data_IF_669158619435
#
_entry.id   IF_669158619435
#
_cell.length_a   1.000
_cell.length_b   1.000
_cell.length_c   1.000
_cell.angle_alpha   90.00
_cell.angle_beta   90.00
_cell.angle_gamma   90.00
#
_symmetry.space_group_name_H-M   'P 1'
#
loop_
_entity.id
_entity.type
_entity.pdbx_description
1 polymer ?
#
# COMPACT_ATOMS: atom_id res chain seq x y z
N UNK A 1 -54.40 48.95 -75.57
CA UNK A 1 -54.48 48.19 -74.24
C UNK A 1 -52.81 47.35 -73.96
N UNK A 2 -52.37 47.81 -73.04
CA UNK A 2 -51.37 47.25 -72.03
C UNK A 2 -50.60 47.79 -70.92
N UNK A 3 -51.35 47.77 -69.69
CA UNK A 3 -51.45 47.97 -68.51
C UNK A 3 -50.08 48.24 -67.74
N UNK A 4 -49.78 49.06 -66.83
CA UNK A 4 -48.28 49.29 -66.37
C UNK A 4 -47.75 48.61 -65.34
N UNK A 5 -46.81 48.68 -65.48
CA UNK A 5 -45.44 48.24 -65.03
C UNK A 5 -45.24 48.22 -63.59
N UNK A 6 -45.45 47.28 -62.30
CA UNK A 6 -45.19 47.47 -61.59
C UNK A 6 -43.99 47.70 -60.42
N UNK A 7 -43.69 48.39 -59.54
CA UNK A 7 -42.39 48.48 -59.41
C UNK A 7 -42.06 47.12 -58.26
N UNK A 8 -41.14 46.46 -58.56
CA UNK A 8 -40.85 45.79 -57.32
C UNK A 8 -39.49 45.95 -56.75
N UNK A 9 -39.70 46.65 -55.07
CA UNK A 9 -38.97 46.88 -54.21
C UNK A 9 -37.83 46.50 -54.10
N UNK A 10 -36.29 47.05 -53.85
CA UNK A 10 -34.98 46.65 -53.77
C UNK A 10 -34.75 46.13 -52.29
N UNK A 11 -34.96 45.10 -51.71
CA UNK A 11 -34.68 44.96 -50.78
C UNK A 11 -33.51 44.67 -50.32
N UNK A 12 -32.43 45.83 -49.65
CA UNK A 12 -31.36 45.90 -49.32
C UNK A 12 -30.58 44.67 -48.60
N UNK A 13 -30.17 43.83 -48.88
CA UNK A 13 -29.32 42.66 -48.34
C UNK A 13 -28.06 43.20 -47.61
N UNK A 14 -27.74 44.01 -46.37
CA UNK A 14 -26.71 44.40 -45.90
C UNK A 14 -25.98 43.19 -45.44
N UNK A 15 -24.80 43.03 -46.19
CA UNK A 15 -24.01 41.66 -45.37
C UNK A 15 -23.50 42.55 -44.54
N UNK A 16 -23.34 41.72 -43.22
CA UNK A 16 -22.20 42.02 -42.13
C UNK A 16 -21.07 41.51 -42.60
N UNK A 17 -19.59 41.63 -42.43
CA UNK A 17 -18.42 40.92 -42.32
C UNK A 17 -18.44 40.49 -41.00
N UNK A 18 -18.71 39.22 -40.65
CA UNK A 18 -18.32 38.30 -39.98
C UNK A 18 -16.63 38.43 -39.88
N UNK A 19 -15.86 39.20 -38.98
CA UNK A 19 -14.48 39.29 -38.31
C UNK A 19 -14.74 37.72 -37.46
N UNK A 20 -13.78 36.94 -38.22
CA UNK A 20 -13.45 35.77 -37.79
C UNK A 20 -12.46 35.78 -36.59
N UNK A 21 -12.19 36.07 -35.51
CA UNK A 21 -11.43 36.13 -34.54
C UNK A 21 -10.68 34.57 -34.81
N UNK A 22 -9.86 34.82 -35.15
CA UNK A 22 -8.13 33.72 -35.58
C UNK A 22 -7.87 34.13 -34.52
N UNK A 23 -8.07 33.55 -33.25
CA UNK A 23 -7.52 33.44 -32.06
C UNK A 23 -5.80 32.22 -32.31
N UNK A 24 -4.68 32.69 -32.75
CA UNK A 24 -3.75 31.97 -32.98
C UNK A 24 -3.74 31.02 -31.52
N UNK A 25 -4.19 29.89 -31.91
CA UNK A 25 -3.37 28.88 -31.05
C UNK A 25 -1.84 28.44 -30.41
N UNK A 26 -1.25 29.95 -29.86
CA UNK A 26 0.72 29.81 -29.60
C UNK A 26 0.38 27.96 -29.14
N UNK A 27 1.20 26.92 -29.71
CA UNK A 27 1.55 25.95 -28.97
C UNK A 27 2.57 26.47 -28.13
N UNK A 28 2.42 26.42 -27.21
CA UNK A 28 3.70 26.58 -25.70
C UNK A 28 4.72 25.93 -26.44
N UNK A 29 6.20 26.51 -26.59
CA UNK A 29 6.73 25.33 -26.95
C UNK A 29 7.10 25.52 -25.52
N UNK A 30 7.23 23.40 -24.62
CA UNK A 30 7.89 23.08 -24.11
C UNK A 30 8.83 24.07 -23.24
N UNK A 31 8.72 24.55 -22.31
CA UNK A 31 9.89 24.62 -21.51
C UNK A 31 10.84 24.33 -21.37
N UNK A 32 12.27 24.26 -22.38
CA UNK A 32 13.19 23.43 -22.69
C UNK A 32 14.04 23.93 -21.12
N UNK A 33 14.10 23.43 -20.13
CA UNK A 33 15.04 23.20 -19.39
C UNK A 33 16.34 22.17 -19.43
N UNK A 34 17.15 23.02 -19.17
CA UNK A 34 18.60 22.32 -19.72
C UNK A 34 19.13 21.25 -18.61
N UNK A 35 18.83 20.00 -19.41
CA UNK A 35 19.17 18.61 -18.35
C UNK A 35 20.57 19.21 -17.76
N UNK A 36 21.43 19.73 -18.06
CA UNK A 36 22.37 19.84 -17.18
C UNK A 36 22.45 20.62 -15.70
N UNK A 37 21.39 21.64 -16.04
CA UNK A 37 20.83 22.51 -14.91
C UNK A 37 19.92 21.96 -13.58
N UNK A 38 19.40 20.61 -13.69
CA UNK A 38 18.31 20.03 -13.31
C UNK A 38 19.04 19.90 -11.79
N UNK A 39 20.25 20.00 -11.37
CA UNK A 39 20.81 19.72 -10.19
C UNK A 39 20.62 18.12 -9.59
N UNK A 40 21.34 17.09 -8.87
CA UNK A 40 21.13 15.95 -8.15
C UNK A 40 19.86 16.20 -6.94
N UNK A 41 19.35 14.89 -6.65
CA UNK A 41 18.02 14.45 -6.14
C UNK A 41 19.31 14.53 -4.09
N UNK A 42 18.50 15.03 -3.06
CA UNK A 42 18.55 15.29 -1.80
C UNK A 42 17.80 13.52 -1.52
N UNK A 43 18.53 12.68 -0.94
CA UNK A 43 17.87 11.67 -0.68
C UNK A 43 17.99 12.20 1.22
N UNK A 44 16.96 11.72 1.56
CA UNK A 44 16.62 11.51 2.63
C UNK A 44 16.42 10.01 3.68
N UNK A 45 16.19 10.10 5.03
CA UNK A 45 15.93 9.05 5.80
C UNK A 45 17.17 8.11 6.76
N UNK A 46 17.28 7.07 6.56
CA UNK A 46 18.42 6.02 7.47
C UNK A 46 19.36 6.51 6.55
N UNK A 47 20.50 6.60 6.95
CA UNK A 47 22.14 6.59 7.05
C UNK A 47 22.62 5.23 6.46
N UNK A 48 21.62 4.51 6.44
CA UNK A 48 22.02 3.47 6.43
C UNK A 48 21.10 2.46 5.85
N UNK A 49 20.36 2.66 4.35
CA UNK A 49 19.16 2.09 3.73
C UNK A 49 19.71 0.50 2.84
N UNK A 50 20.75 0.26 2.81
CA UNK A 50 20.77 -1.04 2.51
C UNK A 50 21.64 -1.71 3.57
N UNK A 51 20.72 -2.41 4.25
CA UNK A 51 21.68 -3.53 5.42
C UNK A 51 22.42 -4.18 5.39
N UNK A 52 23.43 -4.36 6.27
CA UNK A 52 24.80 -5.29 5.89
C UNK A 52 24.42 -6.42 5.39
N UNK A 53 25.19 -6.78 4.99
CA UNK A 53 24.96 -8.39 4.31
C UNK A 53 25.58 -9.38 4.83
N UNK A 54 24.64 -10.32 5.44
CA UNK A 54 24.89 -11.27 7.03
C UNK A 54 26.34 -12.01 6.50
N UNK A 55 26.80 -12.51 4.76
CA UNK A 55 27.88 -13.71 4.82
C UNK A 55 28.61 -12.30 4.03
N UNK A 56 28.81 -11.16 3.92
CA UNK A 56 29.22 -10.03 3.23
C UNK A 56 29.48 -10.01 1.78
N UNK A 57 30.01 -9.36 0.74
CA UNK A 57 29.73 -9.56 -0.95
C UNK A 57 30.54 -10.47 -1.28
N UNK A 58 29.68 -11.10 -2.26
CA UNK A 58 30.13 -11.77 -3.24
C UNK A 58 30.14 -11.73 -4.71
N UNK A 59 31.25 -12.18 -5.60
CA UNK A 59 30.82 -11.52 -6.70
C UNK A 59 29.91 -12.62 -7.38
N UNK A 60 30.17 -13.77 -6.88
CA UNK A 60 29.22 -14.72 -7.76
C UNK A 60 27.97 -15.50 -6.05
N UNK A 61 26.64 -15.34 -6.29
CA UNK A 61 25.69 -16.12 -5.42
C UNK A 61 25.72 -15.38 -3.93
N UNK A 62 25.80 -14.41 -4.47
CA UNK A 62 25.18 -12.89 -3.32
C UNK A 62 23.54 -13.77 -3.07
N UNK A 63 23.01 -13.23 -2.63
CA UNK A 63 21.56 -13.95 -2.37
C UNK A 63 21.27 -15.09 -1.78
N UNK A 64 21.76 -15.76 -2.74
CA UNK A 64 22.16 -17.51 -2.14
C UNK A 64 22.87 -17.70 -0.94
N UNK A 65 24.32 -16.75 -0.54
CA UNK A 65 24.96 -16.72 0.48
C UNK A 65 24.55 -16.09 1.36
N UNK A 66 23.59 -15.10 1.81
CA UNK A 66 22.98 -14.11 2.76
C UNK A 66 21.69 -15.16 3.30
N UNK A 67 20.80 -15.88 2.04
CA UNK A 67 19.85 -16.85 2.48
C UNK A 67 20.21 -17.59 3.38
N UNK A 68 21.47 -18.33 2.78
CA UNK A 68 22.39 -19.70 3.65
C UNK A 68 22.30 -19.27 5.47
N UNK A 69 23.27 -17.92 5.15
CA UNK A 69 23.34 -17.40 6.35
C UNK A 69 22.42 -16.99 7.27
N UNK A 70 21.49 -16.13 6.88
CA UNK A 70 20.56 -16.07 7.64
C UNK A 70 19.70 -17.23 8.09
N UNK A 71 19.26 -18.29 7.40
CA UNK A 71 19.17 -19.53 7.59
C UNK A 71 19.29 -20.27 9.03
N UNK A 72 20.88 -19.78 8.86
CA UNK A 72 21.54 -20.70 10.22
C UNK A 72 21.56 -19.63 11.22
N UNK A 73 21.20 -18.22 10.99
CA UNK A 73 21.68 -16.95 11.98
C UNK A 73 20.29 -17.85 12.55
N UNK A 74 19.14 -17.51 12.15
CA UNK A 74 17.44 -16.75 12.48
C UNK A 74 16.70 -18.06 13.14
N UNK A 75 15.39 -17.28 13.40
CA UNK A 75 14.00 -18.49 13.64
C UNK A 75 13.29 -18.51 12.30
N UNK A 76 13.78 -18.25 11.16
CA UNK A 76 13.78 -18.23 9.83
C UNK A 76 12.48 -17.62 9.14
N UNK A 77 12.15 -16.02 9.72
CA UNK A 77 10.82 -15.31 9.52
C UNK A 77 11.53 -13.99 8.89
N UNK A 78 12.63 -13.73 9.25
CA UNK A 78 13.24 -12.82 8.56
C UNK A 78 14.60 -12.66 7.62
N UNK A 79 14.02 -12.45 6.60
CA UNK A 79 15.44 -12.94 5.95
C UNK A 79 16.31 -11.14 5.30
N UNK A 80 17.07 -11.25 4.98
CA UNK A 80 18.12 -9.78 4.22
C UNK A 80 17.18 -8.82 3.23
N UNK A 81 16.53 -10.00 2.71
CA UNK A 81 15.17 -9.47 1.63
C UNK A 81 14.42 -8.78 2.19
N UNK A 82 13.97 -9.16 3.57
CA UNK A 82 12.59 -8.81 3.87
C UNK A 82 12.93 -7.31 4.65
N UNK A 83 14.67 -7.29 5.53
CA UNK A 83 15.23 -6.29 5.95
C UNK A 83 15.08 -4.89 5.02
N UNK A 84 15.66 -5.20 3.76
CA UNK A 84 15.90 -4.03 3.15
C UNK A 84 14.50 -3.24 2.67
N UNK A 85 13.44 -3.97 2.13
CA UNK A 85 12.35 -3.18 1.47
C UNK A 85 11.24 -2.96 3.01
N UNK A 86 11.95 -3.01 4.00
CA UNK A 86 10.90 -3.21 5.48
C UNK A 86 10.12 -1.83 6.30
N UNK A 87 9.47 -2.30 6.42
CA UNK A 87 8.65 -0.58 6.94
C UNK A 87 7.94 -0.92 8.15
N UNK A 88 8.39 -0.12 9.03
CA UNK A 88 8.29 0.10 10.80
C UNK A 88 7.30 1.60 10.80
N UNK A 89 6.88 1.08 12.14
CA UNK A 89 6.31 1.74 12.58
C UNK A 89 5.01 2.80 11.37
N UNK A 90 4.22 4.20 11.64
CA UNK A 90 3.32 4.47 10.53
C UNK A 90 4.06 5.75 9.74
N UNK A 91 5.41 5.63 9.25
CA UNK A 91 6.23 6.50 8.49
C UNK A 91 7.00 5.58 7.85
N UNK A 92 6.97 5.76 6.22
CA UNK A 92 5.75 6.75 5.79
C UNK A 92 4.35 5.82 6.17
N UNK A 93 3.33 6.31 6.28
CA UNK A 93 2.26 5.97 6.74
C UNK A 93 1.42 5.14 5.58
N UNK A 94 0.86 4.19 6.09
CA UNK A 94 0.11 3.51 5.22
C UNK A 94 -0.26 2.37 5.66
N UNK A 95 -1.88 2.18 5.11
CA UNK A 95 -2.30 0.71 5.13
C UNK A 95 -1.99 -0.64 4.40
N UNK A 96 -1.19 -0.44 3.55
CA UNK A 96 -1.01 -1.44 3.04
C UNK A 96 -0.42 -3.16 3.45
N UNK A 97 -0.62 -3.76 3.12
CA UNK A 97 0.18 -5.61 2.70
C UNK A 97 0.97 -5.79 2.04
N UNK A 98 1.92 -5.70 2.13
CA UNK A 98 3.07 -6.33 0.99
C UNK A 98 2.91 -7.63 1.03
N UNK A 99 3.27 -8.66 2.02
CA UNK A 99 2.98 -9.83 1.72
C UNK A 99 1.72 -10.40 0.82
N UNK A 100 1.66 -11.29 -0.27
CA UNK A 100 0.77 -11.49 -1.06
C UNK A 100 1.48 -12.92 -1.73
N UNK A 101 0.19 -13.78 -2.07
CA UNK A 101 0.47 -14.90 -2.96
C UNK A 101 0.54 -14.65 -4.63
N UNK A 102 0.87 -15.51 -5.28
CA UNK A 102 1.07 -15.21 -6.74
C UNK A 102 -0.48 -14.27 -7.51
N UNK A 103 -1.29 -14.71 -6.74
CA UNK A 103 -2.40 -13.92 -7.58
C UNK A 103 -3.44 -13.28 -6.15
N UNK A 104 -3.52 -13.63 -4.98
CA UNK A 104 -4.01 -13.43 -3.59
C UNK A 104 -3.50 -12.23 -3.45
N UNK A 105 -3.79 -11.45 -2.67
CA UNK A 105 -3.60 -9.82 -2.27
C UNK A 105 -5.03 -9.23 -1.80
N UNK A 106 -4.28 -8.04 -0.80
CA UNK A 106 -5.11 -7.31 0.22
C UNK A 106 -4.78 -5.69 -1.14
N UNK A 107 -6.28 -5.77 -1.56
CA UNK A 107 -6.31 -4.02 -2.22
C UNK A 107 -6.69 -3.19 -1.17
N UNK A 108 -7.37 -3.46 -0.30
CA UNK A 108 -7.46 -2.62 0.29
C UNK A 108 -6.96 -3.38 2.02
N UNK A 109 -6.47 -2.84 3.10
CA UNK A 109 -6.09 -3.69 4.23
C UNK A 109 -6.45 -2.92 5.49
N UNK A 110 -7.07 -3.29 6.24
CA UNK A 110 -7.24 -2.37 7.54
C UNK A 110 -6.62 -3.09 8.75
N UNK A 111 -4.88 -2.33 9.09
CA UNK A 111 -4.28 -3.10 9.96
C UNK A 111 -4.80 -3.30 11.55
N UNK A 112 -6.02 -2.77 11.83
CA UNK A 112 -6.62 -2.87 13.09
C UNK A 112 -7.23 -3.70 13.94
N UNK A 113 -8.08 -4.29 12.38
CA UNK A 113 -8.29 -5.53 12.76
C UNK A 113 -8.03 -7.24 12.51
N UNK A 114 -7.82 -7.62 13.43
CA UNK A 114 -6.88 -8.98 13.69
C UNK A 114 -7.42 -9.81 12.17
N UNK A 115 -6.94 -10.65 11.58
CA UNK A 115 -6.85 -11.26 10.32
C UNK A 115 -6.64 -10.33 9.11
N UNK A 116 -7.22 -11.04 8.05
CA UNK A 116 -7.30 -10.22 6.91
C UNK A 116 -8.10 -9.49 6.83
N UNK A 117 -8.42 -8.42 7.36
CA UNK A 117 -9.33 -7.06 7.25
C UNK A 117 -9.02 -6.12 6.16
N UNK A 118 -10.06 -5.90 5.47
CA UNK A 118 -9.94 -4.86 4.41
C UNK A 118 -10.54 -5.22 3.10
N UNK A 119 -10.29 -5.27 1.82
CA UNK A 119 -10.59 -5.62 0.62
C UNK A 119 -9.69 -6.74 0.08
N UNK A 120 -9.95 -8.55 0.00
CA UNK A 120 -9.24 -9.32 -0.60
C UNK A 120 -9.27 -9.13 -1.86
N UNK A 121 -8.65 -9.49 -2.94
CA UNK A 121 -8.53 -9.77 -3.99
C UNK A 121 -7.62 -11.46 -4.50
N UNK A 122 -8.34 -11.29 -5.66
CA UNK A 122 -7.14 -13.01 -6.73
C UNK A 122 -7.36 -12.53 -8.02
N UNK A 123 -6.61 -11.59 -8.39
CA UNK A 123 -6.30 -10.86 -9.93
C UNK A 123 -6.81 -9.83 -9.44
N UNK A 124 -7.90 -9.60 -9.08
CA UNK A 124 -9.17 -8.27 -9.11
C UNK A 124 -9.22 -8.51 -7.53
N UNK A 125 -10.35 -7.74 -7.04
CA UNK A 125 -11.23 -7.62 -5.67
C UNK A 125 -12.29 -8.78 -6.20
N UNK A 126 -12.55 -9.40 -5.45
CA UNK A 126 -13.42 -10.39 -5.33
C UNK A 126 -14.99 -9.81 -5.26
N UNK A 127 -15.07 -9.81 -4.31
CA UNK A 127 -16.41 -8.83 -3.38
C UNK A 127 -16.24 -7.23 -2.90
N UNK A 128 -15.18 -6.69 -2.53
CA UNK A 128 -14.91 -5.49 -1.87
C UNK A 128 -15.15 -6.05 -0.07
N UNK A 129 -15.32 -7.59 -0.28
CA UNK A 129 -15.09 -7.97 1.84
C UNK A 129 -13.68 -8.38 2.00
N UNK A 130 -13.74 -8.62 3.64
CA UNK A 130 -12.30 -9.44 4.01
C UNK A 130 -12.44 -10.51 3.69
N UNK A 131 -10.94 -10.86 3.87
CA UNK A 131 -10.81 -12.35 3.26
C UNK A 131 -11.90 -12.78 4.66
N UNK A 132 -11.43 -12.60 5.96
CA UNK A 132 -11.87 -13.49 7.50
C UNK A 132 -11.27 -12.17 7.93
N UNK A 133 -11.85 -11.77 9.49
CA UNK A 133 -11.50 -10.96 11.03
C UNK A 133 -11.48 -12.32 12.01
N UNK A 134 -10.65 -12.04 12.81
CA UNK A 134 -10.82 -12.60 14.49
C UNK A 134 -10.92 -11.66 15.18
N UNK A 135 -12.12 -11.94 15.78
CA UNK A 135 -12.65 -10.98 17.09
C UNK A 135 -12.26 -11.96 18.44
N UNK A 136 -11.70 -11.39 19.05
CA UNK A 136 -11.35 -12.05 20.78
C UNK A 136 -12.51 -11.42 21.80
N UNK A 137 -12.79 -12.50 22.90
CA UNK A 137 -14.00 -12.02 23.39
C UNK A 137 -13.07 -13.08 25.21
N UNK A 138 -13.98 -12.50 25.56
CA UNK A 138 -13.73 -12.95 27.48
C UNK A 138 -15.43 -13.04 27.92
N UNK A 139 -15.61 -14.54 28.16
CA UNK A 139 -16.89 -14.30 29.12
C UNK A 139 -18.25 -13.84 28.11
N UNK A 140 -17.79 -13.83 26.77
CA UNK A 140 -19.15 -13.55 26.11
C UNK A 140 -18.84 -11.89 25.42
N UNK A 141 -17.89 -11.23 25.63
CA UNK A 141 -17.68 -9.77 25.73
C UNK A 141 -17.00 -9.93 24.68
N UNK A 142 -16.67 -8.65 23.49
CA UNK A 142 -15.63 -8.61 22.75
C UNK A 142 -15.11 -7.62 23.30
N UNK A 143 -13.16 -7.87 23.16
CA UNK A 143 -12.42 -7.14 23.40
C UNK A 143 -12.12 -6.07 22.44
N UNK A 144 -12.04 -4.64 23.01
CA UNK A 144 -11.63 -4.11 22.10
C UNK A 144 -10.43 -3.32 22.22
N UNK A 145 -9.51 -4.04 21.42
CA UNK A 145 -8.17 -3.72 20.96
C UNK A 145 -7.61 -2.83 20.28
N UNK A 146 -6.67 -1.85 21.20
CA UNK A 146 -5.89 -1.00 20.53
C UNK A 146 -4.63 -1.28 19.92
N UNK A 147 -4.25 -0.81 18.45
CA UNK A 147 -2.90 -0.96 17.89
C UNK A 147 -1.44 -0.32 18.65
N UNK A 148 -0.57 -1.01 19.03
CA UNK A 148 0.90 -0.01 19.22
C UNK A 148 1.76 0.00 17.60
N UNK A 149 1.43 0.67 17.16
CA UNK A 149 1.53 1.41 15.59
C UNK A 149 2.89 1.22 15.56
N UNK A 150 3.79 1.45 16.70
CA UNK A 150 5.17 1.57 16.88
C UNK A 150 6.04 0.01 16.57
N UNK A 151 5.09 -1.23 17.07
CA UNK A 151 5.50 -2.01 16.53
C UNK A 151 4.97 -2.71 15.34
N UNK A 152 4.55 -1.79 14.53
CA UNK A 152 4.03 -2.36 13.65
C UNK A 152 5.09 -2.84 12.68
N UNK A 153 5.36 -4.14 11.61
CA UNK A 153 6.37 -4.59 11.13
C UNK A 153 5.81 -4.97 9.35
N UNK A 154 6.19 -4.08 8.27
CA UNK A 154 5.79 -4.87 7.57
C UNK A 154 7.37 -5.25 5.58
N UNK A 155 6.70 -6.49 5.74
CA UNK A 155 7.67 -6.91 4.56
C UNK A 155 7.30 -7.36 3.80
N UNK A 156 7.66 -7.69 2.58
CA UNK A 156 7.33 -8.69 1.41
C UNK A 156 7.07 -10.17 1.96
N UNK A 157 7.01 -10.39 3.27
CA UNK A 157 7.44 -12.10 3.10
C UNK A 157 5.93 -11.77 4.20
N UNK A 158 6.01 -10.97 5.01
CA UNK A 158 5.16 -11.01 6.31
C UNK A 158 4.43 -9.63 6.80
N UNK A 159 3.78 -9.60 7.38
CA UNK A 159 2.78 -8.56 8.42
C UNK A 159 3.03 -8.89 10.05
N UNK A 160 3.80 -7.62 10.98
CA UNK A 160 3.57 -8.04 12.00
C UNK A 160 3.09 -6.99 13.16
N UNK A 161 2.46 -6.74 13.77
CA UNK A 161 1.63 -5.72 15.02
C UNK A 161 1.49 -6.66 16.17
N UNK A 162 1.53 -5.46 17.38
CA UNK A 162 1.12 -5.67 18.26
C UNK A 162 -0.17 -4.63 18.86
N UNK A 163 -1.39 -5.30 19.66
CA UNK A 163 -2.40 -4.81 20.11
C UNK A 163 -2.24 -4.76 21.94
N UNK A 164 -3.48 -3.74 22.36
CA UNK A 164 -3.38 -3.52 23.83
C UNK A 164 -4.76 -3.83 24.28
N UNK A 165 -5.45 -4.49 25.19
CA UNK A 165 -7.24 -4.32 25.71
C UNK A 165 -6.23 -3.03 27.03
N UNK A 166 -7.07 -2.20 26.75
CA UNK A 166 -6.54 -1.07 27.76
C UNK A 166 -7.41 -1.51 28.90
N UNK A 167 -8.48 -2.27 29.06
CA UNK A 167 -8.73 -2.32 30.34
C UNK A 167 -8.46 -3.38 31.53
N UNK A 168 -7.87 -4.03 30.55
CA UNK A 168 -6.81 -5.52 31.47
C UNK A 168 -5.64 -5.59 30.84
N UNK A 169 -5.06 -4.77 30.25
CA UNK A 169 -3.36 -4.41 29.86
C UNK A 169 -2.75 -6.02 29.16
N UNK A 170 -3.93 -7.12 28.51
CA UNK A 170 -3.77 -8.17 27.68
C UNK A 170 -3.26 -7.46 26.36
N UNK A 171 -2.37 -8.08 26.47
CA UNK A 171 -1.31 -7.78 24.99
C UNK A 171 -2.16 -9.19 23.50
N UNK A 172 -1.37 -8.90 22.56
CA UNK A 172 -1.65 -9.44 21.45
C UNK A 172 -0.55 -9.43 20.36
N UNK A 173 0.14 -10.05 19.72
CA UNK A 173 0.83 -10.09 18.82
C UNK A 173 0.32 -10.93 17.56
N UNK A 174 -0.22 -10.04 16.41
CA UNK A 174 -0.11 -10.84 14.95
C UNK A 174 0.74 -10.62 14.46
N UNK A 175 0.61 -11.87 13.64
CA UNK A 175 1.73 -12.19 12.57
C UNK A 175 0.84 -12.47 11.20
N UNK A 176 0.68 -12.14 10.19
CA UNK A 176 0.46 -12.66 8.95
C UNK A 176 1.00 -12.60 7.70
N UNK A 177 0.77 -13.72 6.75
CA UNK A 177 1.29 -14.05 5.51
C UNK A 177 0.37 -14.44 4.55
N UNK A 178 0.63 -14.23 3.49
CA UNK A 178 0.32 -14.60 2.37
C UNK A 178 0.95 -16.03 1.49
N UNK A 179 1.30 -16.75 1.72
CA UNK A 179 1.81 -18.31 0.80
C UNK A 179 1.60 -17.76 -0.17
N UNK A 180 2.64 -18.11 -1.23
CA UNK A 180 2.85 -18.38 -2.53
C UNK A 180 1.85 -19.00 -3.31
N UNK A 181 1.21 -20.27 -2.86
CA UNK A 181 0.18 -20.74 -3.51
C UNK A 181 -1.14 -20.42 -2.94
N UNK A 182 -1.52 -19.11 -2.60
CA UNK A 182 -2.37 -18.27 -2.44
C UNK A 182 -3.22 -18.62 -1.22
N UNK A 183 -2.27 -19.23 0.01
CA UNK A 183 -2.82 -19.18 1.05
C UNK A 183 -3.03 -18.43 2.03
N UNK A 184 -3.83 -17.98 2.51
CA UNK A 184 -3.62 -16.92 4.12
C UNK A 184 -3.57 -17.64 5.45
N UNK A 185 -2.82 -17.26 6.22
CA UNK A 185 -2.55 -17.55 7.71
C UNK A 185 -2.30 -16.32 8.50
N UNK A 186 -2.63 -16.17 9.39
CA UNK A 186 -2.75 -15.57 10.58
C UNK A 186 -2.61 -16.58 11.96
N UNK A 187 -1.28 -15.65 12.65
CA UNK A 187 -1.14 -16.52 13.76
C UNK A 187 -1.23 -15.24 14.64
N UNK A 188 -2.38 -15.66 16.11
CA UNK A 188 -2.58 -14.86 17.14
C UNK A 188 -1.98 -15.68 17.93
N UNK A 189 -1.31 -14.56 19.55
CA UNK A 189 -0.85 -14.81 20.21
C UNK A 189 -0.75 -14.18 21.57
N UNK A 190 -1.48 -14.30 22.28
CA UNK A 190 -2.48 -13.67 23.65
C UNK A 190 -1.32 -13.43 24.98
N UNK A 191 -1.31 -12.67 25.40
CA UNK A 191 -0.47 -12.35 26.83
C UNK A 191 -0.75 -12.11 27.66
N UNK A 192 -1.24 -12.40 28.65
CA UNK A 192 -2.07 -11.71 29.46
C UNK A 192 -1.37 -10.59 31.16
N UNK A 193 -1.79 -10.19 31.30
CA UNK A 193 -0.24 -8.78 31.87
C UNK A 193 -0.20 -9.47 33.31
N UNK A 194 -0.46 -10.88 33.78
CA UNK A 194 0.05 -11.55 35.16
C UNK A 194 0.20 -12.90 34.82
N UNK A 195 1.67 -13.21 34.11
CA UNK A 195 2.64 -14.40 33.76
C UNK A 195 1.52 -15.66 32.76
N UNK A 196 2.36 -16.91 33.06
CA UNK A 196 1.63 -17.88 31.81
C UNK A 196 -0.04 -18.72 32.60
N UNK A 197 -0.93 -19.07 31.13
CA UNK A 197 -1.74 -19.49 31.15
C UNK A 197 -1.73 -21.21 32.36
N UNK A 198 -3.00 -20.66 33.05
CA UNK A 198 -3.62 -22.00 33.27
C UNK A 198 -4.24 -22.70 32.39
N UNK A 199 -3.95 -23.48 32.36
CA UNK A 199 -4.23 -24.95 31.97
C UNK A 199 -5.43 -25.35 32.10
N UNK A 200 -6.80 -24.76 31.09
CA UNK A 200 -7.76 -25.42 31.76
C UNK A 200 -8.13 -26.77 31.16
N UNK A 201 -8.82 -27.95 31.46
CA UNK A 201 -8.59 -29.70 31.45
C UNK A 201 -9.67 -29.80 31.03
#
# INVERSE_FOLDING_TARGET
MHGPRRRHRRATLVAAPAVGLLVPLAAAAPARADNSAIGYPVYSGSAEPVPELPAGFTVRRTMRAQYDADRRAGNGIDFWMDRMPARKGDDPAGDWLFTRGRAVFMKEHDPARLGFGGKVAYGESIDNRAAYTVDLAVDGELLTLRENTDSRTRTPSHWRGEFTHEATGMTVTRTEFITDADGQASAVRTTPRDGPFMTAG
#
